data_IF_010349600360
#
_entry.id   IF_010349600360
#
_cell.length_a   1.000
_cell.length_b   1.000
_cell.length_c   1.000
_cell.angle_alpha   90.00
_cell.angle_beta   90.00
_cell.angle_gamma   90.00
#
_symmetry.space_group_name_H-M   'P 1'
#
loop_
_entity.id
_entity.type
_entity.pdbx_description
1 polymer ?
#
# COMPACT_ATOMS: atom_id res chain seq x y z
N UNK A 1 18.45 5.08 9.82
CA UNK A 1 18.02 4.44 8.58
C UNK A 1 17.45 2.99 8.89
N UNK A 2 16.14 3.19 9.29
CA UNK A 2 15.57 2.12 9.97
C UNK A 2 14.01 1.55 9.05
N UNK A 3 14.23 0.49 8.81
CA UNK A 3 13.12 -0.44 8.73
C UNK A 3 12.26 -0.51 7.14
N UNK A 4 12.74 -1.17 6.33
CA UNK A 4 11.82 -2.06 5.30
C UNK A 4 10.41 -2.40 5.96
N UNK A 5 9.39 -2.26 5.80
CA UNK A 5 8.08 -3.40 6.31
C UNK A 5 7.68 -4.64 4.96
N UNK A 6 7.90 -5.66 5.17
CA UNK A 6 7.72 -6.44 4.32
C UNK A 6 6.45 -7.60 4.80
N UNK A 7 5.24 -7.44 4.15
CA UNK A 7 4.15 -7.47 3.95
C UNK A 7 4.03 -8.92 3.56
N UNK A 8 3.82 -10.06 3.80
CA UNK A 8 3.71 -11.43 3.97
C UNK A 8 2.53 -11.93 3.68
N UNK A 9 1.46 -12.46 2.56
CA UNK A 9 0.32 -12.81 2.27
C UNK A 9 1.01 -14.35 2.33
N UNK A 10 0.32 -15.35 3.16
CA UNK A 10 0.45 -17.30 3.46
C UNK A 10 -0.80 -17.45 3.10
N UNK A 11 -1.36 -17.91 1.28
CA UNK A 11 -2.36 -19.04 1.21
C UNK A 11 -2.14 -20.13 1.52
N UNK A 12 -2.32 -21.05 2.55
CA UNK A 12 -2.20 -22.37 3.05
C UNK A 12 -3.18 -23.59 1.98
N UNK A 13 -2.29 -24.27 1.16
CA UNK A 13 -2.54 -25.19 0.43
C UNK A 13 -2.36 -26.75 0.80
N UNK A 14 -2.52 -27.04 1.86
CA UNK A 14 -2.91 -28.90 2.18
C UNK A 14 -2.43 -29.72 0.88
N UNK A 15 -1.15 -30.44 0.99
CA UNK A 15 -1.04 -31.61 0.17
C UNK A 15 -0.41 -32.87 1.27
N UNK A 16 -0.75 -33.97 1.11
CA UNK A 16 0.52 -34.61 1.89
C UNK A 16 1.55 -35.59 1.34
N UNK A 17 2.74 -35.91 1.63
CA UNK A 17 3.33 -36.53 1.16
C UNK A 17 4.65 -36.94 2.17
N UNK A 18 5.02 -37.67 2.60
CA UNK A 18 6.38 -38.66 2.79
C UNK A 18 7.33 -37.72 3.81
N UNK A 19 7.18 -38.74 5.15
CA UNK A 19 7.96 -38.40 6.48
C UNK A 19 9.99 -38.75 6.19
N UNK A 20 10.44 -37.88 6.20
CA UNK A 20 11.95 -38.77 6.36
C UNK A 20 12.45 -37.94 7.92
N UNK A 21 13.20 -39.06 8.38
CA UNK A 21 13.50 -38.41 9.70
C UNK A 21 14.86 -37.32 9.51
N UNK A 22 14.66 -36.15 10.08
CA UNK A 22 15.98 -35.17 9.99
C UNK A 22 16.36 -35.33 11.56
N UNK A 23 17.33 -35.13 11.73
CA UNK A 23 18.39 -34.78 13.22
C UNK A 23 17.53 -33.99 13.86
N UNK A 24 17.05 -34.11 15.00
CA UNK A 24 16.17 -32.92 15.68
C UNK A 24 17.82 -32.36 16.62
N UNK A 25 17.28 -30.87 15.87
CA UNK A 25 17.97 -29.42 16.66
C UNK A 25 17.15 -29.25 17.35
N UNK A 26 17.34 -29.30 18.40
CA UNK A 26 16.64 -28.36 19.93
C UNK A 26 15.84 -27.39 19.33
N UNK A 27 14.45 -27.50 18.98
CA UNK A 27 13.86 -26.33 18.67
C UNK A 27 14.23 -25.00 19.68
N UNK A 28 14.20 -23.67 19.62
CA UNK A 28 14.35 -22.33 20.40
C UNK A 28 12.70 -22.69 21.19
N UNK A 29 12.95 -22.20 22.62
CA UNK A 29 11.78 -22.43 23.35
C UNK A 29 10.63 -22.19 22.57
N UNK A 30 9.91 -22.80 22.54
CA UNK A 30 8.19 -22.40 22.06
C UNK A 30 7.50 -21.54 22.89
N UNK A 31 8.06 -19.90 22.50
CA UNK A 31 7.46 -18.90 22.83
C UNK A 31 5.82 -19.29 22.52
N UNK A 32 5.20 -19.02 23.78
CA UNK A 32 3.75 -19.14 23.05
C UNK A 32 2.99 -18.21 22.57
N UNK A 33 3.33 -18.01 21.53
CA UNK A 33 2.85 -16.91 20.88
C UNK A 33 1.44 -17.21 20.33
N UNK A 34 0.68 -16.35 20.88
CA UNK A 34 -0.97 -16.50 20.42
C UNK A 34 -0.99 -15.45 19.28
N UNK A 35 -0.48 -15.29 18.08
CA UNK A 35 -0.64 -14.45 17.17
C UNK A 35 0.17 -14.01 16.18
N UNK A 36 -0.03 -13.80 15.13
CA UNK A 36 1.27 -13.43 14.48
C UNK A 36 1.44 -11.75 14.92
N UNK A 37 0.16 -10.90 14.90
CA UNK A 37 0.69 -9.50 15.26
C UNK A 37 1.76 -9.52 16.62
N UNK A 38 1.29 -10.18 17.65
CA UNK A 38 1.94 -10.20 18.86
C UNK A 38 3.10 -10.60 18.60
N UNK A 39 3.78 -11.43 17.38
CA UNK A 39 4.92 -11.94 16.75
C UNK A 39 5.70 -11.24 16.22
N UNK A 40 5.13 -10.25 15.52
CA UNK A 40 5.85 -9.32 14.99
C UNK A 40 6.18 -8.07 15.95
N UNK A 41 5.47 -7.80 17.15
CA UNK A 41 5.99 -6.72 17.39
C UNK A 41 6.88 -7.48 18.62
N UNK A 42 6.92 -7.89 19.55
CA UNK A 42 8.18 -8.87 20.14
C UNK A 42 9.29 -9.05 19.58
N UNK A 43 9.47 -8.95 17.55
CA UNK A 43 10.38 -8.95 16.87
C UNK A 43 10.56 -7.12 16.41
N UNK A 44 9.92 -6.17 17.04
CA UNK A 44 10.14 -5.06 16.86
C UNK A 44 9.54 -4.69 15.47
N UNK A 45 8.44 -4.90 15.13
CA UNK A 45 7.66 -4.42 13.87
C UNK A 45 7.01 -4.00 14.31
N UNK A 46 5.87 -2.98 13.56
CA UNK A 46 5.09 -1.83 14.25
C UNK A 46 3.42 -2.78 14.06
N UNK A 47 3.83 -3.73 13.04
CA UNK A 47 2.40 -4.84 12.88
C UNK A 47 2.49 -5.74 11.76
N UNK A 48 1.94 -7.08 12.40
CA UNK A 48 1.61 -7.90 11.32
C UNK A 48 -0.10 -7.59 10.97
N UNK A 49 -0.39 -7.46 9.75
CA UNK A 49 -1.27 -6.91 8.90
C UNK A 49 -2.44 -7.80 8.13
N UNK A 50 -3.38 -7.14 7.77
CA UNK A 50 -3.99 -7.97 6.21
C UNK A 50 -4.66 -7.04 5.63
N UNK A 51 -5.06 -7.22 4.42
CA UNK A 51 -5.72 -6.56 3.42
C UNK A 51 -7.60 -7.19 3.42
N UNK A 52 -8.13 -6.31 3.49
CA UNK A 52 -10.14 -6.85 3.36
C UNK A 52 -10.47 -6.36 2.38
N UNK A 53 -11.59 -6.65 1.98
CA UNK A 53 -12.76 -6.03 0.44
C UNK A 53 -13.65 -5.75 1.56
N UNK A 54 -13.59 -5.50 2.52
CA UNK A 54 -14.94 -4.63 3.31
C UNK A 54 -15.27 -3.58 2.89
N UNK A 55 -16.49 -2.92 2.82
CA UNK A 55 -17.46 -3.59 3.00
C UNK A 55 -17.63 -4.77 1.59
N UNK A 56 -18.30 -5.77 1.13
CA UNK A 56 -17.99 -6.74 0.74
C UNK A 56 -18.68 -8.33 1.39
N UNK A 57 -18.59 -9.34 0.74
CA UNK A 57 -18.78 -10.60 0.98
C UNK A 57 -17.99 -10.88 2.87
N UNK A 58 -17.00 -10.69 2.64
CA UNK A 58 -16.28 -10.98 3.66
C UNK A 58 -16.85 -10.38 5.17
N UNK A 59 -17.70 -9.00 5.23
CA UNK A 59 -18.20 -8.63 5.96
C UNK A 59 -19.41 -9.62 6.52
N UNK A 60 -19.82 -10.74 5.54
CA UNK A 60 -21.22 -11.34 6.02
C UNK A 60 -20.62 -12.53 6.50
N UNK A 61 -19.37 -12.92 6.26
CA UNK A 61 -18.89 -14.37 7.04
C UNK A 61 -18.20 -13.73 8.62
N UNK A 62 -19.03 -14.54 9.53
CA UNK A 62 -18.58 -14.23 10.81
C UNK A 62 -17.38 -14.65 11.26
N UNK A 63 -16.75 -16.05 10.53
CA UNK A 63 -15.20 -16.47 10.66
C UNK A 63 -14.34 -15.37 10.02
N UNK A 64 -14.78 -14.95 9.09
CA UNK A 64 -13.68 -13.59 8.50
C UNK A 64 -13.19 -12.47 9.20
N UNK A 65 -14.93 -12.23 9.84
CA UNK A 65 -14.95 -11.10 10.71
C UNK A 65 -13.97 -11.22 11.88
N UNK A 66 -14.35 -12.23 12.53
CA UNK A 66 -13.69 -12.77 13.75
C UNK A 66 -12.11 -12.90 13.78
N UNK A 67 -11.99 -13.18 12.45
CA UNK A 67 -10.47 -13.62 12.44
C UNK A 67 -10.00 -12.06 11.97
N UNK A 68 -10.36 -10.98 11.49
CA UNK A 68 -10.30 -9.74 11.01
C UNK A 68 -9.97 -9.07 12.39
N UNK A 69 -11.11 -9.12 13.05
CA UNK A 69 -11.14 -8.12 14.48
C UNK A 69 -10.02 -8.70 15.07
N UNK A 70 -9.18 -9.94 15.69
CA UNK A 70 -8.41 -10.26 16.22
C UNK A 70 -7.28 -9.39 16.28
N UNK A 71 -6.95 -8.66 16.99
CA UNK A 71 -5.93 -8.00 17.30
C UNK A 71 -4.25 -8.79 17.49
N UNK A 72 -4.16 -9.94 17.85
CA UNK A 72 -3.64 -10.61 17.95
C UNK A 72 -3.18 -11.35 16.79
N UNK A 73 -4.10 -11.23 16.10
CA UNK A 73 -3.38 -11.93 14.56
C UNK A 73 -3.21 -10.87 13.47
N UNK A 74 -3.63 -9.43 13.49
CA UNK A 74 -3.96 -8.51 12.93
C UNK A 74 -3.64 -7.34 13.34
N UNK A 75 -2.59 -6.35 13.41
CA UNK A 75 -2.83 -5.07 14.44
C UNK A 75 -3.11 -4.07 13.64
N UNK A 76 -3.17 -4.36 12.02
CA UNK A 76 -3.21 -3.33 10.58
C UNK A 76 -4.20 -3.95 9.95
N UNK A 77 -4.57 -3.28 9.18
CA UNK A 77 -5.72 -3.14 8.07
C UNK A 77 -5.70 -2.56 6.78
N UNK A 78 -5.71 -3.24 5.46
CA UNK A 78 -5.68 -2.41 4.31
C UNK A 78 -7.04 -2.33 3.10
N UNK A 79 -7.43 -1.10 3.18
CA UNK A 79 -8.85 -1.65 2.04
C UNK A 79 -8.15 -1.92 1.07
N UNK A 80 -8.50 -2.73 0.64
CA UNK A 80 -8.61 -3.75 -0.55
C UNK A 80 -8.94 -2.95 -2.11
N UNK A 81 -10.19 -2.15 -1.82
CA UNK A 81 -10.72 -1.66 -3.02
C UNK A 81 -11.01 -0.17 -2.47
N UNK A 82 -12.01 0.15 -1.04
CA UNK A 82 -12.74 1.52 -0.68
C UNK A 82 -12.11 2.67 -0.89
N UNK A 83 -10.90 2.88 -0.68
CA UNK A 83 -10.02 3.76 -0.79
C UNK A 83 -9.47 4.44 -2.21
N UNK A 84 -9.72 3.41 -3.32
CA UNK A 84 -9.22 3.71 -4.53
C UNK A 84 -10.00 4.97 -5.47
N UNK A 85 -9.45 5.68 -6.13
CA UNK A 85 -10.21 6.79 -6.71
C UNK A 85 -11.43 6.45 -7.15
N UNK A 86 -11.64 5.28 -7.86
CA UNK A 86 -13.05 5.25 -8.41
C UNK A 86 -14.42 5.08 -7.68
N UNK A 87 -13.99 4.44 -6.30
CA UNK A 87 -14.82 4.26 -5.49
C UNK A 87 -15.02 5.63 -4.66
N UNK A 88 -13.97 6.98 -4.33
CA UNK A 88 -13.96 7.59 -3.33
C UNK A 88 -14.54 9.29 -4.26
N UNK A 89 -14.29 9.25 -5.64
CA UNK A 89 -14.45 10.27 -6.64
C UNK A 89 -15.31 9.28 -7.30
N UNK A 90 -16.78 8.99 -7.58
CA UNK A 90 -17.28 8.64 -8.87
C UNK A 90 -17.58 9.54 -9.72
N UNK A 91 -17.89 11.00 -9.54
CA UNK A 91 -17.83 12.13 -10.42
C UNK A 91 -17.02 13.52 -10.29
N UNK A 92 -16.71 13.86 -11.00
CA UNK A 92 -15.35 14.55 -10.96
C UNK A 92 -15.98 16.04 -9.70
N UNK A 93 -15.10 16.06 -8.62
CA UNK A 93 -15.16 16.99 -7.46
C UNK A 93 -16.08 16.60 -6.12
N UNK A 94 -16.57 15.32 -6.61
CA UNK A 94 -18.18 15.07 -5.84
C UNK A 94 -17.33 13.64 -5.26
N UNK A 95 -16.95 13.94 -3.96
CA UNK A 95 -16.50 12.40 -2.97
C UNK A 95 -17.35 11.63 -2.61
N UNK A 96 -17.42 10.24 -2.50
CA UNK A 96 -18.52 9.82 -2.03
C UNK A 96 -17.21 8.68 -1.08
N UNK A 97 -17.45 9.15 0.03
CA UNK A 97 -16.53 7.94 1.22
C UNK A 97 -17.37 7.11 2.23
N UNK A 98 -18.74 6.60 1.56
CA UNK A 98 -19.65 6.21 2.49
C UNK A 98 -18.78 4.72 2.84
N UNK A 99 -18.11 3.90 1.57
CA UNK A 99 -17.53 2.86 1.73
C UNK A 99 -16.44 2.91 2.22
N UNK A 100 -15.56 3.62 2.35
CA UNK A 100 -14.40 3.92 2.99
C UNK A 100 -14.64 3.78 4.62
N UNK A 101 -15.85 5.01 5.28
CA UNK A 101 -16.41 4.87 6.31
C UNK A 101 -16.39 3.28 7.01
N UNK A 102 -17.20 3.00 6.22
CA UNK A 102 -17.95 1.48 6.56
C UNK A 102 -16.52 0.40 6.73
N UNK A 103 -15.85 0.64 6.19
CA UNK A 103 -14.39 -0.14 6.76
C UNK A 103 -13.82 0.67 7.20
N UNK A 104 -13.06 1.60 7.92
CA UNK A 104 -12.50 1.77 8.95
C UNK A 104 -13.46 1.69 9.82
N UNK A 105 -14.63 1.39 9.83
CA UNK A 105 -15.66 1.61 11.58
C UNK A 105 -15.74 0.02 11.79
N UNK A 106 -15.34 -0.98 10.49
CA UNK A 106 -15.43 -2.57 10.48
C UNK A 106 -14.07 -3.13 11.08
N UNK A 107 -13.01 -2.34 10.79
CA UNK A 107 -11.78 -2.74 11.37
C UNK A 107 -11.28 -1.91 12.45
N UNK A 108 -11.93 -0.84 13.31
CA UNK A 108 -11.71 0.04 14.45
C UNK A 108 -12.90 -0.63 15.19
N UNK A 109 -13.80 -1.14 15.23
CA UNK A 109 -15.47 -1.16 16.01
C UNK A 109 -14.67 -0.42 17.32
N UNK A 110 -16.40 0.17 18.15
CA UNK A 110 -16.10 0.96 19.19
C UNK A 110 -15.37 -0.22 20.40
N UNK A 111 -15.13 0.10 21.55
CA UNK A 111 -14.14 -1.14 22.57
C UNK A 111 -13.17 -2.00 22.14
N UNK A 112 -12.82 -2.35 20.71
CA UNK A 112 -11.87 -3.08 20.08
C UNK A 112 -10.49 -2.31 20.23
N UNK A 113 -9.72 -2.89 20.78
CA UNK A 113 -8.36 -1.98 20.03
C UNK A 113 -7.81 -2.04 18.71
N UNK A 114 -7.42 -0.54 18.49
CA UNK A 114 -7.50 0.22 17.63
C UNK A 114 -6.20 -0.77 16.47
N UNK A 115 -6.40 -0.79 15.14
CA UNK A 115 -5.65 -1.03 13.89
C UNK A 115 -5.26 0.02 13.77
N UNK A 116 -3.93 0.42 13.08
CA UNK A 116 -2.94 0.51 12.24
C UNK A 116 -3.68 0.61 10.45
N UNK A 117 -4.11 1.78 9.98
CA UNK A 117 -4.47 1.77 8.68
C UNK A 117 -3.24 2.05 7.75
N UNK A 118 -3.45 1.38 6.68
CA UNK A 118 -2.81 1.20 5.74
C UNK A 118 -3.42 2.20 4.35
N UNK A 119 -3.71 3.35 4.69
CA UNK A 119 -4.93 3.77 3.30
C UNK A 119 -3.90 3.47 1.94
N UNK A 120 -5.23 3.01 1.59
CA UNK A 120 -4.50 2.43 -0.49
C UNK A 120 -5.44 2.52 -1.71
N UNK A 121 -4.98 2.91 -2.79
CA UNK A 121 -3.72 4.21 -2.70
C UNK A 121 -4.26 5.33 -3.56
N UNK A 122 -3.68 6.89 -3.22
CA UNK A 122 -4.21 7.70 -3.89
C UNK A 122 -4.40 7.72 -5.23
N UNK A 123 -2.89 7.71 -5.85
CA UNK A 123 -2.77 7.61 -7.39
C UNK A 123 -2.32 6.16 -7.51
N UNK A 124 -3.52 5.62 -9.08
CA UNK A 124 -2.68 4.85 -9.52
C UNK A 124 -3.19 4.76 -11.13
N UNK A 125 -3.03 3.87 -12.18
CA UNK A 125 -3.21 3.81 -13.18
C UNK A 125 -4.16 3.14 -13.50
N UNK A 126 -4.51 1.91 -12.13
CA UNK A 126 -6.16 1.26 -12.47
C UNK A 126 -7.40 1.48 -12.05
N UNK A 127 -8.08 0.89 -11.61
CA UNK A 127 -9.65 1.58 -10.88
C UNK A 127 -9.86 2.83 -10.52
N UNK A 128 -9.72 3.47 -12.25
CA UNK A 128 -10.39 4.74 -12.27
C UNK A 128 -11.21 4.78 -12.65
N UNK A 129 -12.35 5.94 -12.82
CA UNK A 129 -13.92 6.46 -12.90
C UNK A 129 -13.74 6.80 -14.17
N UNK A 130 -15.17 6.09 -14.86
CA UNK A 130 -15.34 6.56 -16.61
C UNK A 130 -14.81 8.05 -16.75
N UNK A 131 -15.35 9.40 -15.97
CA UNK A 131 -14.92 10.39 -16.15
C UNK A 131 -13.57 11.17 -16.23
N UNK A 132 -12.97 9.98 -15.51
CA UNK A 132 -11.47 10.62 -15.85
C UNK A 132 -10.91 9.73 -17.08
N UNK A 133 -10.83 8.32 -17.16
CA UNK A 133 -10.94 7.75 -18.62
C UNK A 133 -11.37 7.76 -19.75
N UNK A 134 -12.52 8.39 -19.62
CA UNK A 134 -12.97 8.84 -20.93
C UNK A 134 -13.48 10.80 -20.47
N UNK A 135 -13.32 11.31 -20.64
CA UNK A 135 -13.74 12.98 -20.08
C UNK A 135 -14.48 13.06 -21.59
N UNK A 136 -15.41 13.61 -21.55
CA UNK A 136 -16.13 14.42 -22.80
C UNK A 136 -15.40 15.41 -23.17
N UNK A 137 -14.45 16.11 -22.59
CA UNK A 137 -13.38 17.03 -23.37
C UNK A 137 -11.70 16.41 -23.06
N UNK A 138 -11.07 16.65 -23.79
CA UNK A 138 -9.51 15.66 -23.61
C UNK A 138 -8.79 16.41 -22.54
N UNK A 139 -8.44 15.77 -21.79
CA UNK A 139 -7.51 16.51 -20.70
C UNK A 139 -6.17 16.94 -20.50
N UNK A 140 -5.91 18.17 -20.69
CA UNK A 140 -4.34 19.05 -20.54
C UNK A 140 -3.70 18.82 -19.48
N UNK A 141 -2.58 19.11 -19.72
CA UNK A 141 -1.46 18.94 -18.04
C UNK A 141 -2.16 19.71 -16.96
N UNK A 142 -2.53 20.97 -17.20
CA UNK A 142 -2.92 22.31 -16.07
C UNK A 142 -4.27 20.92 -15.65
N UNK A 143 -5.41 21.31 -16.34
CA UNK A 143 -6.45 20.46 -15.60
C UNK A 143 -6.53 19.30 -15.20
N UNK A 144 -5.99 18.14 -15.84
CA UNK A 144 -5.73 16.53 -14.37
C UNK A 144 -4.88 17.12 -13.91
N UNK A 145 -3.64 17.91 -13.76
CA UNK A 145 -2.74 18.07 -12.89
C UNK A 145 -3.89 18.61 -11.43
N UNK A 146 -4.78 19.92 -11.74
CA UNK A 146 -5.93 20.15 -10.77
C UNK A 146 -6.79 18.80 -10.11
N UNK A 147 -7.01 17.90 -11.12
CA UNK A 147 -7.83 16.77 -10.65
C UNK A 147 -6.65 16.23 -9.71
N UNK A 148 -5.71 15.73 -10.12
CA UNK A 148 -4.99 14.86 -9.23
C UNK A 148 -4.38 15.75 -7.72
N UNK A 149 -3.96 16.99 -8.06
CA UNK A 149 -4.08 17.53 -6.68
C UNK A 149 -5.12 17.90 -6.03
N UNK A 150 -6.36 18.03 -6.04
CA UNK A 150 -7.42 17.85 -4.99
C UNK A 150 -7.95 17.03 -4.67
N UNK A 151 -7.58 15.62 -5.69
CA UNK A 151 -8.00 13.89 -5.03
C UNK A 151 -7.30 13.62 -3.83
N UNK A 152 -5.42 14.10 -3.96
CA UNK A 152 -5.03 13.82 -2.74
C UNK A 152 -5.10 14.90 -1.72
N UNK A 153 -5.69 15.84 -1.54
CA UNK A 153 -5.51 17.08 -0.51
C UNK A 153 -6.73 16.48 0.16
N UNK A 154 -7.54 16.36 -0.83
CA UNK A 154 -9.21 15.72 -0.01
C UNK A 154 -8.87 14.75 0.50
N UNK A 155 -8.43 13.96 0.62
CA UNK A 155 -8.72 12.52 0.96
C UNK A 155 -7.21 12.51 1.95
N UNK A 156 -6.30 12.80 2.06
CA UNK A 156 -5.38 13.12 2.81
C UNK A 156 -6.03 14.03 4.31
N UNK A 157 -6.48 14.77 3.92
CA UNK A 157 -7.08 15.92 4.77
C UNK A 157 -8.21 15.11 5.64
N UNK A 158 -9.12 14.61 4.82
CA UNK A 158 -10.40 14.39 5.35
C UNK A 158 -10.30 12.99 6.48
N UNK A 159 -9.24 11.41 6.08
CA UNK A 159 -8.91 10.79 6.85
C UNK A 159 -7.79 11.09 7.73
N UNK A 160 -6.92 12.15 7.85
CA UNK A 160 -6.06 12.81 8.70
C UNK A 160 -5.10 11.03 9.35
N UNK A 161 -5.22 11.34 10.42
CA UNK A 161 -4.47 10.23 11.36
C UNK A 161 -5.36 9.06 11.45
N UNK A 162 -6.68 8.78 10.89
CA UNK A 162 -6.77 7.21 11.15
C UNK A 162 -6.31 6.54 10.00
N UNK A 163 -5.72 7.53 9.25
CA UNK A 163 -4.57 6.47 7.95
C UNK A 163 -3.28 6.50 9.05
N UNK A 164 -2.89 5.57 9.13
CA UNK A 164 -1.07 5.43 10.07
C UNK A 164 -0.09 5.61 8.70
N UNK A 165 -0.50 5.02 7.40
CA UNK A 165 -0.01 5.16 6.07
C UNK A 165 -1.00 5.80 4.72
N UNK A 166 -0.28 6.35 4.07
CA UNK A 166 -0.74 6.41 2.62
C UNK A 166 -0.02 5.86 1.74
N UNK A 167 -0.56 5.22 0.77
CA UNK A 167 0.29 4.86 -0.33
C UNK A 167 -0.16 5.59 -1.56
N UNK A 168 0.62 6.53 -1.64
CA UNK A 168 0.34 7.82 -2.44
C UNK A 168 0.65 7.81 -4.18
N UNK A 169 1.32 7.36 -4.28
CA UNK A 169 1.62 6.45 -5.64
C UNK A 169 1.53 5.20 -5.76
N UNK A 170 0.69 4.45 -6.55
CA UNK A 170 1.15 3.24 -6.90
C UNK A 170 1.57 2.87 -8.16
N UNK A 171 2.36 1.68 -8.28
CA UNK A 171 2.88 1.06 -9.55
C UNK A 171 3.34 2.02 -10.65
N UNK A 172 4.05 3.08 -10.44
CA UNK A 172 4.48 3.82 -11.60
C UNK A 172 5.19 3.03 -12.28
N UNK A 173 6.48 2.35 -12.09
CA UNK A 173 7.19 1.70 -13.34
C UNK A 173 6.43 0.51 -13.97
N UNK A 174 6.91 0.34 -15.03
CA UNK A 174 6.39 -0.28 -15.94
C UNK A 174 6.93 -2.07 -15.66
N UNK A 175 7.07 -3.24 -16.09
CA UNK A 175 6.96 -4.47 -16.29
C UNK A 175 8.37 -4.28 -17.40
N UNK A 176 8.81 -3.59 -17.93
CA UNK A 176 9.85 -3.99 -18.64
C UNK A 176 10.71 -5.08 -18.18
N UNK A 177 11.63 -5.72 -19.11
CA UNK A 177 12.89 -6.86 -18.24
C UNK A 177 13.89 -5.97 -19.31
N UNK A 178 14.25 -4.81 -18.61
CA UNK A 178 15.42 -3.93 -18.89
C UNK A 178 16.87 -3.91 -18.02
N UNK A 179 17.90 -3.69 -18.58
CA UNK A 179 19.13 -3.48 -17.71
C UNK A 179 19.32 -1.82 -17.58
N UNK A 180 18.12 -1.02 -18.01
CA UNK A 180 18.97 0.12 -18.23
C UNK A 180 19.07 1.14 -16.89
N UNK A 181 19.74 1.77 -16.35
CA UNK A 181 19.71 2.08 -14.59
C UNK A 181 18.56 2.90 -14.49
N UNK A 182 17.73 3.90 -15.74
CA UNK A 182 16.64 4.63 -16.15
C UNK A 182 15.63 4.01 -15.81
N UNK A 183 15.10 3.14 -15.16
CA UNK A 183 14.01 1.86 -15.42
C UNK A 183 12.86 2.86 -16.16
N UNK A 184 12.05 2.14 -16.91
CA UNK A 184 10.75 2.87 -17.75
C UNK A 184 9.41 2.81 -16.39
N UNK A 185 9.33 4.60 -16.92
CA UNK A 185 8.08 4.64 -16.47
C UNK A 185 6.65 3.88 -16.67
N UNK A 186 5.86 3.37 -16.31
CA UNK A 186 4.41 2.79 -16.73
C UNK A 186 3.57 4.55 -17.73
N UNK A 187 4.17 4.57 -19.21
CA UNK A 187 3.69 5.42 -20.22
C UNK A 187 2.21 4.65 -21.04
N UNK A 188 2.15 3.27 -20.84
CA UNK A 188 1.31 2.71 -21.26
C UNK A 188 -0.20 2.26 -20.47
N UNK A 189 -1.67 2.82 -20.57
CA UNK A 189 -2.75 2.42 -19.73
C UNK A 189 -2.38 3.84 -18.39
N UNK A 190 -1.67 4.52 -19.03
CA UNK A 190 -1.40 5.76 -17.66
C UNK A 190 -1.90 6.80 -17.97
N UNK A 191 -3.00 7.20 -17.57
CA UNK A 191 -3.42 8.70 -17.70
C UNK A 191 -2.66 9.84 -17.50
N UNK A 192 -2.09 9.30 -15.91
CA UNK A 192 -1.51 10.54 -15.35
C UNK A 192 -0.14 10.51 -15.81
N UNK A 193 0.34 9.59 -16.37
CA UNK A 193 1.59 10.11 -17.16
C UNK A 193 1.55 10.49 -18.20
N UNK A 194 0.87 9.74 -18.86
CA UNK A 194 0.16 10.26 -21.05
C UNK A 194 -0.16 11.49 -20.98
N UNK A 195 -0.74 12.48 -19.90
CA UNK A 195 -1.06 13.44 -19.57
C UNK A 195 -0.12 14.49 -19.35
N UNK A 196 0.48 14.47 -18.12
CA UNK A 196 0.84 15.46 -17.34
C UNK A 196 2.43 15.05 -17.19
N UNK A 197 3.09 13.49 -17.73
CA UNK A 197 4.15 13.09 -17.64
C UNK A 197 4.80 12.63 -16.35
N UNK A 198 5.91 12.53 -15.93
CA UNK A 198 6.26 11.39 -15.22
C UNK A 198 6.47 12.63 -13.69
N UNK A 199 6.13 14.20 -13.78
CA UNK A 199 5.74 14.71 -12.53
C UNK A 199 4.85 14.60 -12.12
N UNK A 200 3.81 13.98 -12.00
CA UNK A 200 2.81 13.72 -12.19
C UNK A 200 3.12 12.93 -10.14
N UNK A 201 3.62 12.02 -10.47
CA UNK A 201 4.35 11.71 -9.35
C UNK A 201 4.75 12.61 -8.19
N UNK A 202 5.53 13.63 -8.18
CA UNK A 202 6.49 14.57 -7.47
C UNK A 202 5.06 15.30 -7.16
N UNK A 203 4.28 15.46 -7.97
CA UNK A 203 2.99 16.72 -7.76
C UNK A 203 2.11 16.09 -6.72
N UNK A 204 1.74 14.82 -6.65
CA UNK A 204 1.32 14.15 -5.99
C UNK A 204 1.99 13.49 -4.60
N UNK A 205 3.01 13.55 -4.28
CA UNK A 205 3.82 13.63 -3.24
C UNK A 205 3.40 14.70 -2.29
N UNK A 206 4.03 15.45 -3.15
CA UNK A 206 3.92 17.13 -2.76
C UNK A 206 2.79 17.84 -2.02
N UNK A 207 1.35 17.40 -2.86
CA UNK A 207 0.32 17.81 -2.51
C UNK A 207 -0.06 17.09 -1.58
N UNK A 208 0.30 15.73 -0.95
CA UNK A 208 0.07 15.37 0.30
C UNK A 208 1.02 15.47 1.64
N UNK A 209 2.20 16.05 1.31
CA UNK A 209 2.96 16.98 1.90
C UNK A 209 2.74 18.04 2.66
N UNK A 210 2.14 18.44 1.73
CA UNK A 210 0.90 20.25 2.18
C UNK A 210 0.48 19.83 2.96
N UNK A 211 -0.46 18.71 2.73
CA UNK A 211 -1.46 18.52 3.68
C UNK A 211 -1.34 18.29 5.19
N UNK A 212 -0.20 17.25 5.13
CA UNK A 212 0.18 17.00 5.93
C UNK A 212 1.31 17.66 6.72
N UNK A 213 1.53 18.43 6.85
CA UNK A 213 2.59 19.69 7.15
C UNK A 213 0.99 20.74 7.56
N UNK A 214 0.37 21.25 7.01
CA UNK A 214 -0.65 22.68 7.14
C UNK A 214 -1.33 21.89 8.35
N UNK A 215 -2.01 20.45 8.51
CA UNK A 215 -2.68 20.21 9.70
C UNK A 215 -2.08 19.49 10.28
N UNK A 216 -0.98 19.44 10.78
CA UNK A 216 0.25 18.92 11.97
C UNK A 216 -0.16 17.25 12.13
N UNK A 217 -0.31 16.64 10.48
CA UNK A 217 -0.73 14.90 10.73
C UNK A 217 0.72 14.38 11.17
N UNK A 218 0.42 12.97 11.54
CA UNK A 218 1.77 11.67 11.47
C UNK A 218 1.01 11.20 11.12
N UNK A 219 0.34 10.83 9.64
CA UNK A 219 0.44 9.74 8.65
C UNK A 219 1.47 10.15 7.61
N UNK A 220 2.17 8.88 7.24
CA UNK A 220 3.38 8.67 6.56
C UNK A 220 2.95 8.51 5.04
N UNK A 221 3.66 9.10 4.29
CA UNK A 221 3.74 8.92 2.72
C UNK A 221 4.71 7.46 1.64
N UNK A 222 4.13 6.99 1.65
CA UNK A 222 4.69 5.50 1.14
C UNK A 222 4.74 5.87 -0.43
N UNK A 223 5.41 5.12 -1.53
CA UNK A 223 5.17 4.62 -2.74
C UNK A 223 5.39 2.96 -2.70
N UNK A 224 4.42 2.86 -3.64
CA UNK A 224 4.20 1.69 -3.37
C UNK A 224 4.08 0.81 -4.71
N UNK A 225 4.81 -0.48 -4.39
CA UNK A 225 5.36 -1.35 -6.07
C UNK A 225 5.53 -3.00 -6.11
N UNK A 226 5.27 -3.44 -6.96
CA UNK A 226 5.99 -5.09 -6.72
C UNK A 226 6.85 -4.98 -7.63
N UNK A 227 7.30 -6.30 -7.90
CA UNK A 227 8.53 -6.72 -8.47
C UNK A 227 10.01 -5.51 -8.35
N UNK A 228 9.52 -4.92 -6.99
CA UNK A 228 11.09 -4.16 -6.30
C UNK A 228 11.44 -4.84 -5.08
N UNK A 229 10.94 -6.05 -4.89
CA UNK A 229 11.88 -6.95 -3.83
C UNK A 229 12.91 -7.92 -3.65
N UNK A 230 13.46 -7.40 -4.77
CA UNK A 230 14.81 -7.81 -4.98
C UNK A 230 15.22 -7.01 -5.56
N UNK A 231 16.88 -6.97 -5.30
CA UNK A 231 18.23 -5.79 -5.80
C UNK A 231 18.27 -6.01 -7.99
N UNK A 232 17.51 -4.83 -8.19
CA UNK A 232 17.80 -5.05 -9.60
C UNK A 232 17.44 -3.66 -10.09
N UNK A 233 17.23 -3.13 -11.68
CA UNK A 233 16.55 -2.12 -12.16
C UNK A 233 15.40 -1.18 -11.83
N UNK A 234 14.21 -2.15 -11.24
CA UNK A 234 12.98 -1.62 -10.95
C UNK A 234 13.33 -1.20 -9.56
N UNK A 235 13.79 -2.29 -8.74
CA UNK A 235 14.08 -1.47 -7.15
C UNK A 235 15.44 -0.27 -7.29
N UNK A 236 16.09 -0.34 -7.83
CA UNK A 236 17.05 0.99 -8.15
C UNK A 236 16.68 1.67 -7.83
N UNK A 237 15.26 1.90 -9.47
CA UNK A 237 14.67 3.12 -10.09
C UNK A 237 13.80 3.54 -9.09
N UNK A 238 12.88 2.60 -7.96
CA UNK A 238 12.28 2.92 -6.87
C UNK A 238 13.39 4.26 -5.74
N UNK A 239 14.36 3.43 -5.41
CA UNK A 239 14.98 3.88 -4.52
C UNK A 239 15.56 5.46 -4.97
N UNK A 240 16.17 5.39 -6.32
CA UNK A 240 16.01 6.78 -6.59
C UNK A 240 14.92 7.87 -6.59
N UNK A 241 13.69 7.01 -6.96
CA UNK A 241 12.72 8.31 -6.74
C UNK A 241 12.60 8.74 -5.40
N UNK A 242 12.41 7.74 -4.56
CA UNK A 242 12.07 8.44 -3.29
C UNK A 242 13.40 9.15 -2.48
N UNK A 243 14.65 9.08 -3.17
CA UNK A 243 15.96 9.75 -2.73
C UNK A 243 15.88 10.74 -3.48
N UNK A 244 15.05 11.39 -4.90
CA UNK A 244 15.07 12.23 -5.62
C UNK A 244 13.64 13.14 -4.83
N UNK A 245 12.50 12.41 -4.66
CA UNK A 245 11.83 12.93 -3.95
C UNK A 245 12.36 13.80 -1.83
N UNK A 246 12.88 13.31 -1.36
CA UNK A 246 13.84 13.61 -0.44
C UNK A 246 14.35 14.75 -0.56
N UNK A 247 15.12 14.69 -1.14
CA UNK A 247 15.90 15.89 -1.45
C UNK A 247 15.90 17.13 -2.54
N UNK A 248 14.38 17.07 -2.75
CA UNK A 248 13.43 18.06 -2.84
C UNK A 248 12.56 18.40 -1.72
N UNK A 249 12.75 17.82 -0.82
CA UNK A 249 12.67 18.54 0.80
C UNK A 249 11.09 18.06 0.82
N UNK A 250 10.40 17.22 -0.13
CA UNK A 250 9.04 16.31 0.06
C UNK A 250 8.94 15.22 1.10
N UNK A 251 8.27 15.23 1.97
CA UNK A 251 7.71 14.63 3.13
C UNK A 251 7.69 12.83 2.19
N UNK A 252 8.60 12.01 2.21
CA UNK A 252 8.09 10.58 1.69
C UNK A 252 8.59 9.73 2.64
N UNK A 253 8.39 9.09 3.64
CA UNK A 253 8.46 8.33 4.50
C UNK A 253 9.07 6.45 4.30
N UNK A 254 8.23 5.80 3.04
CA UNK A 254 8.91 4.78 2.85
C UNK A 254 8.73 3.71 1.52
N UNK A 255 8.92 3.01 1.28
CA UNK A 255 8.39 2.16 0.22
C UNK A 255 7.69 0.76 0.92
N UNK A 256 6.39 0.78 -0.18
CA UNK A 256 5.43 -0.49 0.26
C UNK A 256 6.41 -1.90 -0.66
N UNK A 257 6.51 -2.47 -0.46
CA UNK A 257 6.73 -3.90 -1.23
C UNK A 257 5.61 -4.78 -1.21
N UNK A 258 4.58 -5.14 -2.59
CA UNK A 258 3.66 -5.96 -2.60
C UNK A 258 4.09 -7.15 -2.30
N UNK A 259 5.00 -7.74 -2.63
CA UNK A 259 5.38 -9.32 -2.06
C UNK A 259 4.31 -10.23 -2.74
N UNK A 260 3.84 -9.81 -4.04
CA UNK A 260 2.38 -11.25 -4.29
C UNK A 260 3.52 -12.01 -5.67
N UNK A 261 4.12 -13.35 -4.79
CA UNK A 261 5.17 -14.50 -4.72
C UNK A 261 4.36 -15.24 -5.41
N UNK A 262 4.70 -16.20 -6.60
CA UNK A 262 4.31 -17.69 -6.53
C UNK A 262 5.06 -18.55 -5.68
N UNK A 263 4.31 -19.64 -5.28
CA UNK A 263 5.39 -20.41 -3.99
C UNK A 263 6.07 -20.56 -4.78
N UNK A 264 7.89 -20.80 -4.04
CA UNK A 264 8.92 -20.53 -4.37
C UNK A 264 9.73 -19.61 -5.08
N UNK A 265 8.73 -18.37 -5.17
CA UNK A 265 9.38 -17.20 -5.76
C UNK A 265 9.67 -16.58 -4.75
N UNK A 266 9.37 -16.53 -3.70
CA UNK A 266 10.00 -15.26 -2.25
C UNK A 266 11.54 -14.76 -2.06
N UNK A 267 12.12 -13.88 -2.13
CA UNK A 267 13.56 -13.63 -2.15
C UNK A 267 14.05 -13.96 -0.71
N UNK A 268 14.80 -14.81 -0.85
CA UNK A 268 15.75 -15.44 0.08
C UNK A 268 16.08 -13.94 1.31
N UNK A 269 16.42 -14.68 2.74
CA UNK A 269 16.92 -13.51 3.52
C UNK A 269 18.39 -12.85 2.99
N UNK A 270 19.31 -13.81 2.76
CA UNK A 270 20.52 -12.98 1.94
C UNK A 270 19.89 -11.88 1.06
N UNK A 271 19.12 -12.13 0.03
CA UNK A 271 18.76 -11.20 -0.66
C UNK A 271 17.80 -9.85 -0.48
N UNK A 272 16.82 -9.94 0.55
CA UNK A 272 16.28 -9.23 1.34
C UNK A 272 16.89 -8.74 2.12
N UNK A 273 18.24 -8.37 2.98
CA UNK A 273 19.16 -7.69 3.61
C UNK A 273 20.05 -6.56 2.67
N UNK A 274 19.62 -6.81 1.72
CA UNK A 274 20.24 -6.19 0.68
C UNK A 274 19.84 -4.89 0.16
N UNK A 275 18.45 -4.70 0.71
CA UNK A 275 17.10 -3.57 0.35
C UNK A 275 17.12 -2.60 1.31
#
# INVERSE_FOLDING_TARGET
>A
MDYLELLVFLTILNSPALARSIPIHTLPPRYNINGLNIAAKAAGKEWFGTATNIPGIEQQDPYCVQQLLSWKEFGQATPANRTKFAFTEQRQGVLNLTEAEIFMNAVNPPGMPQKKIRCHPLIWHQTLPNWLTSPALPWTNATLTAVLVNHVKYLVSYFGDRCAHWDVVKEVFSESSTTDPNFPYRSVNNIWYQVIGPEYIVIAFKAASEVVREKGLNVKLYYNDYGIESPGPKNSAAVALITSLQARSIQTDGIGFESHFLAGGTPNKRVRNKL
#
